data_IF_864023045248
#
_entry.id   IF_864023045248
#
_cell.length_a   1.000
_cell.length_b   1.000
_cell.length_c   1.000
_cell.angle_alpha   90.00
_cell.angle_beta   90.00
_cell.angle_gamma   90.00
#
_symmetry.space_group_name_H-M   'P 1'
#
loop_
_entity.id
_entity.type
_entity.pdbx_description
1 polymer ?
#
# COMPACT_ATOMS: atom_id res chain seq x y z
N UNK A 1 2.51 34.76 15.81
CA UNK A 1 2.38 33.54 14.76
C UNK A 1 2.39 32.55 15.54
N UNK A 2 1.53 32.07 16.18
CA UNK A 2 1.19 30.32 16.82
C UNK A 2 1.37 29.25 15.78
N UNK A 3 2.50 28.13 15.82
CA UNK A 3 2.60 27.10 14.52
C UNK A 3 1.27 26.55 14.18
N UNK A 4 -0.28 26.63 14.69
CA UNK A 4 -1.24 26.15 14.52
C UNK A 4 -1.68 26.93 13.35
N UNK A 5 -1.34 28.20 12.93
CA UNK A 5 -1.86 28.30 11.01
C UNK A 5 -1.21 27.77 10.22
N UNK A 6 -1.01 26.74 10.38
CA UNK A 6 -0.17 25.62 9.21
C UNK A 6 -1.38 24.67 8.45
N UNK A 7 -1.40 25.18 7.21
CA UNK A 7 -2.91 23.94 6.44
C UNK A 7 -2.34 22.66 6.76
N UNK A 8 -3.21 21.73 7.43
CA UNK A 8 -3.28 20.57 6.96
C UNK A 8 -3.60 20.04 6.26
N UNK A 9 -2.31 19.95 5.27
CA UNK A 9 -2.91 18.86 3.92
C UNK A 9 -3.26 18.37 4.50
N UNK A 10 -4.72 17.44 3.69
CA UNK A 10 -5.09 15.88 3.78
C UNK A 10 -3.60 14.84 3.89
N UNK A 11 -3.85 14.07 4.48
CA UNK A 11 -2.79 13.19 4.15
C UNK A 11 -3.11 12.46 2.74
N UNK A 12 -2.02 12.03 2.33
CA UNK A 12 -2.00 11.75 0.78
C UNK A 12 -3.03 10.75 0.90
N UNK A 13 -4.20 10.27 0.20
CA UNK A 13 -4.67 9.26 0.10
C UNK A 13 -4.02 8.53 -0.73
N UNK A 14 -4.00 7.03 -0.84
CA UNK A 14 -3.48 5.84 -1.80
C UNK A 14 -4.51 5.10 -1.25
N UNK A 15 -5.22 4.29 -2.24
CA UNK A 15 -5.71 2.74 -2.41
C UNK A 15 -5.15 1.72 -1.53
N UNK A 16 -5.84 0.88 -0.67
CA UNK A 16 -5.41 -0.43 -0.06
C UNK A 16 -6.25 -1.56 -0.73
N UNK A 17 -5.76 -2.80 -1.02
CA UNK A 17 -6.24 -4.03 -1.52
C UNK A 17 -5.38 -5.39 -0.19
N UNK A 18 -6.97 -5.80 0.25
CA UNK A 18 -6.57 -6.74 0.81
C UNK A 18 -6.08 -8.00 -0.44
N UNK A 19 -5.33 -9.21 0.00
CA UNK A 19 -5.75 -10.03 -1.22
C UNK A 19 -4.63 -11.35 -0.30
N UNK A 20 -5.13 -12.86 -0.86
CA UNK A 20 -4.94 -13.97 -0.78
C UNK A 20 -3.47 -14.21 -1.71
N UNK A 21 -3.74 -13.55 -2.60
CA UNK A 21 -2.39 -13.76 -3.15
C UNK A 21 -1.79 -12.76 -3.64
N UNK A 22 -1.33 -12.63 -2.30
CA UNK A 22 -0.04 -11.49 -1.52
C UNK A 22 1.17 -11.08 -2.60
N UNK A 23 2.07 -12.25 -2.34
CA UNK A 23 3.48 -12.17 -3.06
C UNK A 23 2.99 -11.90 -4.55
N UNK A 24 2.20 -12.98 -5.34
CA UNK A 24 1.74 -12.88 -6.63
C UNK A 24 1.40 -12.24 -7.30
N UNK A 25 0.33 -11.01 -6.35
CA UNK A 25 -0.21 -9.29 -6.65
C UNK A 25 0.98 -8.56 -6.67
N UNK A 26 1.67 -8.48 -6.07
CA UNK A 26 2.90 -7.89 -5.53
C UNK A 26 3.49 -7.87 -6.72
N UNK A 27 4.23 -9.28 -7.48
CA UNK A 27 4.90 -9.42 -8.72
C UNK A 27 4.25 -8.93 -9.82
N UNK A 28 2.68 -9.18 -10.03
CA UNK A 28 1.82 -8.44 -10.91
C UNK A 28 2.30 -7.20 -11.26
N UNK A 29 1.96 -6.39 -9.95
CA UNK A 29 2.29 -4.95 -10.21
C UNK A 29 3.76 -4.18 -10.47
N UNK A 30 4.51 -4.77 -9.59
CA UNK A 30 6.06 -4.57 -10.18
C UNK A 30 6.52 -4.80 -11.32
N UNK A 31 5.87 -6.21 -12.24
CA UNK A 31 6.62 -6.51 -13.48
C UNK A 31 5.40 -6.10 -14.41
N UNK A 32 4.26 -6.11 -14.09
CA UNK A 32 3.35 -5.95 -15.94
C UNK A 32 2.97 -4.50 -15.44
N UNK A 33 2.47 -3.97 -14.67
CA UNK A 33 2.12 -2.35 -14.41
C UNK A 33 3.38 -1.06 -14.44
N UNK A 34 4.30 -1.51 -13.87
CA UNK A 34 5.58 -0.35 -14.07
C UNK A 34 5.38 0.14 -12.27
N UNK A 35 4.88 -0.26 -11.33
CA UNK A 35 5.08 0.01 -10.23
C UNK A 35 6.12 -0.12 -9.35
N UNK A 36 6.54 0.49 -8.54
CA UNK A 36 8.00 0.07 -7.50
C UNK A 36 7.75 0.10 -6.19
N UNK A 37 8.03 -0.52 -5.44
CA UNK A 37 7.53 -0.77 -4.06
C UNK A 37 8.97 0.34 -3.04
N UNK A 38 8.21 1.43 -2.69
CA UNK A 38 8.74 2.35 -1.85
C UNK A 38 8.81 2.27 -0.08
N UNK A 39 7.88 1.33 -0.16
CA UNK A 39 7.79 0.59 1.61
C UNK A 39 7.24 -0.76 1.74
N UNK A 40 8.13 -1.35 2.60
CA UNK A 40 7.81 -2.83 2.91
C UNK A 40 7.77 -3.26 4.28
N UNK A 41 6.59 -3.56 4.54
CA UNK A 41 6.20 -4.58 6.08
C UNK A 41 6.24 -5.85 5.79
N UNK A 42 5.81 -6.70 7.34
CA UNK A 42 5.82 -8.15 6.96
C UNK A 42 4.22 -8.46 6.55
N UNK A 43 3.34 -7.75 6.41
CA UNK A 43 1.77 -7.53 6.20
C UNK A 43 1.29 -6.95 5.07
N UNK A 44 2.34 -5.83 4.81
CA UNK A 44 1.80 -5.36 3.41
C UNK A 44 3.24 -4.51 3.12
N UNK A 45 2.90 -4.05 1.53
CA UNK A 45 4.02 -3.37 0.68
C UNK A 45 2.89 -1.90 0.24
N UNK A 46 3.69 -0.73 -0.26
CA UNK A 46 2.97 -0.15 -0.73
C UNK A 46 3.87 0.06 -1.87
N UNK A 47 3.24 0.49 -3.18
CA UNK A 47 3.63 0.50 -4.12
C UNK A 47 3.45 2.11 -5.08
N UNK A 48 4.59 2.42 -5.84
CA UNK A 48 4.13 3.55 -6.34
C UNK A 48 4.50 3.18 -8.01
N UNK A 49 3.41 3.98 -8.87
CA UNK A 49 3.83 4.05 -10.69
C UNK A 49 4.64 5.57 -10.53
N UNK A 50 5.28 5.33 -11.47
CA UNK A 50 5.91 6.76 -12.11
C UNK A 50 5.00 8.02 -12.25
N UNK A 51 3.44 7.85 -13.39
CA UNK A 51 2.72 8.44 -13.03
C UNK A 51 1.84 9.04 -11.96
N UNK A 52 2.78 8.34 -10.80
CA UNK A 52 2.05 9.43 -9.24
C UNK A 52 0.87 8.40 -8.47
N UNK A 53 -0.21 7.76 -9.41
CA UNK A 53 -0.25 6.67 -8.19
C UNK A 53 0.25 5.53 -7.83
N UNK A 54 -0.84 5.79 -6.35
CA UNK A 54 0.08 4.96 -5.26
C UNK A 54 -0.97 3.33 -4.59
N UNK A 55 -1.11 2.93 -3.88
CA UNK A 55 -1.45 1.69 -3.76
C UNK A 55 -0.70 1.28 -2.79
N UNK A 56 -1.08 0.12 -1.61
CA UNK A 56 -0.89 -0.67 -0.79
C UNK A 56 -1.43 -1.76 -0.90
N UNK A 57 -0.72 -2.86 -1.26
CA UNK A 57 -0.97 -4.11 -1.16
C UNK A 57 -1.14 -4.45 0.40
N UNK A 58 -2.01 -5.18 1.41
CA UNK A 58 -1.93 -6.07 2.20
C UNK A 58 -2.18 -7.54 2.13
N UNK A 59 -1.77 -8.36 3.27
CA UNK A 59 -1.34 -9.34 2.75
C UNK A 59 -3.13 -9.74 3.50
N UNK A 60 -4.19 -10.47 3.39
CA UNK A 60 -5.12 -11.07 3.70
C UNK A 60 -4.78 -12.15 5.71
N UNK A 61 -5.67 -11.17 5.87
CA UNK A 61 -5.79 -12.16 7.63
C UNK A 61 -5.94 -13.98 7.39
N UNK A 62 -5.68 -14.40 7.86
CA UNK A 62 -6.13 -16.18 7.93
C UNK A 62 -6.93 -16.05 9.23
N UNK A 63 -8.11 -16.23 9.36
CA UNK A 63 -8.74 -17.04 9.90
C UNK A 63 -8.00 -17.91 11.14
N UNK A 64 -7.61 -17.39 11.75
CA UNK A 64 -7.25 -18.58 12.83
C UNK A 64 -8.58 -19.42 13.01
N UNK A 65 -8.83 -20.13 12.33
CA UNK A 65 -9.72 -21.07 12.93
C UNK A 65 -9.10 -22.37 14.25
N UNK A 66 -9.38 -22.13 15.14
CA UNK A 66 -8.89 -23.34 16.11
C UNK A 66 -10.04 -24.49 16.08
N UNK A 67 -9.25 -25.60 16.04
CA UNK A 67 -9.80 -26.60 16.10
C UNK A 67 -10.75 -26.98 17.50
#
# INVERSE_FOLDING_TARGET
MTSDDFPVFPSAFFAGIVTRRYAESWDFYTTHLGFRTIEEHDHWVRLQHPGGAQLVLLREEADQTPA
#
